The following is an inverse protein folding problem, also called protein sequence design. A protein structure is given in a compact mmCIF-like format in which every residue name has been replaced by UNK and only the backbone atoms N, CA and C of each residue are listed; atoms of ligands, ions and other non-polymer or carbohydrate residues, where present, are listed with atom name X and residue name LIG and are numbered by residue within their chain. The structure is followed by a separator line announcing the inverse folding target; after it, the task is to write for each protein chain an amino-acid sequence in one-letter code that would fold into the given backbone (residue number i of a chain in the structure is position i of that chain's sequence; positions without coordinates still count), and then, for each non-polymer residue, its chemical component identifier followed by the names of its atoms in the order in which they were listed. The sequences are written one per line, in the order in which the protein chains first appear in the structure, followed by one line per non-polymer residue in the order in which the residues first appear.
data_IF_188307901638
#
_entry.id   IF_188307901638
#
_cell.length_a   1.000
_cell.length_b   1.000
_cell.length_c   1.000
_cell.angle_alpha   90.00
_cell.angle_beta   90.00
_cell.angle_gamma   90.00
#
_symmetry.space_group_name_H-M   'P 1'
#
loop_
_entity.id
_entity.type
_entity.pdbx_description
1 polymer ?
#
# COMPACT_ATOMS: atom_id res chain seq x y z
N UNK A 1 -12.82 1.22 3.54
CA UNK A 1 -12.82 -0.44 3.43
C UNK A 1 -12.07 -0.72 4.57
N UNK A 2 -12.72 -2.11 4.94
CA UNK A 2 -11.88 -2.30 5.95
C UNK A 2 -11.82 -4.11 5.56
N UNK A 3 -10.98 -4.94 6.37
CA UNK A 3 -10.51 -6.06 6.37
C UNK A 3 -9.85 -6.64 7.56
N UNK A 4 -10.22 -7.27 8.17
CA UNK A 4 -9.83 -8.22 9.39
C UNK A 4 -9.70 -7.07 10.71
N UNK A 5 -9.41 -6.84 12.11
CA UNK A 5 -9.54 -6.18 12.91
C UNK A 5 -8.15 -6.33 13.97
N UNK A 6 -7.83 -4.98 14.11
CA UNK A 6 -6.86 -4.83 15.58
C UNK A 6 -6.71 -5.71 16.30
N UNK A 7 -7.47 -6.68 16.96
CA UNK A 7 -8.28 -7.38 18.08
C UNK A 7 -7.41 -8.63 17.74
N UNK A 8 -7.11 -8.74 16.50
CA UNK A 8 -6.13 -9.83 15.94
C UNK A 8 -4.97 -10.03 16.40
N UNK A 9 -4.78 -9.51 17.33
CA UNK A 9 -3.68 -10.17 18.24
C UNK A 9 -2.32 -11.37 18.09
N UNK A 10 -3.20 -12.42 17.68
CA UNK A 10 -2.47 -13.20 17.41
C UNK A 10 -1.99 -12.81 15.67
N UNK A 11 -1.09 -14.09 15.41
CA UNK A 11 -0.29 -13.74 13.81
C UNK A 11 -1.23 -15.14 13.44
N UNK A 12 -1.83 -14.75 12.54
CA UNK A 12 -3.14 -14.91 11.90
C UNK A 12 -3.11 -14.74 10.07
N UNK A 13 -2.98 -15.47 9.31
CA UNK A 13 -2.56 -15.60 8.31
C UNK A 13 -4.47 -15.00 7.83
N UNK A 14 -4.16 -13.96 7.12
CA UNK A 14 -5.55 -13.33 6.13
C UNK A 14 -5.91 -13.34 5.12
N UNK A 15 -4.95 -14.07 4.27
CA UNK A 15 -5.01 -14.61 2.93
C UNK A 15 -4.85 -13.63 1.95
N UNK A 16 -5.03 -13.37 0.94
CA UNK A 16 -5.14 -12.52 -0.20
C UNK A 16 -6.48 -11.21 -0.24
N UNK A 17 -6.25 -9.77 0.38
CA UNK A 17 -6.74 -9.08 0.11
C UNK A 17 -6.46 -8.33 -1.26
N UNK A 18 -7.47 -7.55 -2.03
CA UNK A 18 -7.31 -6.71 -3.41
C UNK A 18 -8.67 -5.82 -2.60
N UNK A 19 -7.97 -4.69 -2.60
CA UNK A 19 -8.80 -3.40 -2.42
C UNK A 19 -8.59 -2.46 -3.27
N UNK A 20 -9.95 -1.46 -3.80
CA UNK A 20 -9.60 -0.53 -4.64
C UNK A 20 -10.34 0.47 -4.05
N UNK A 21 -10.22 2.01 -3.55
CA UNK A 21 -10.84 3.03 -3.07
C UNK A 21 -11.49 3.42 -4.21
N UNK A 22 -10.91 4.20 -4.67
CA UNK A 22 -11.59 5.14 -6.57
C UNK A 22 -11.69 6.52 -6.00
N UNK A 23 -12.36 7.02 -6.00
CA UNK A 23 -12.18 8.68 -6.06
C UNK A 23 -12.64 9.13 -4.94
N UNK A 24 -12.10 10.19 -4.71
CA UNK A 24 -12.03 11.19 -3.58
C UNK A 24 -11.08 10.32 -2.03
N UNK A 25 -10.89 11.23 -1.00
CA UNK A 25 -10.47 10.30 -0.01
C UNK A 25 -10.95 9.30 0.42
N UNK A 26 -10.47 8.30 0.45
CA UNK A 26 -10.90 7.08 1.07
C UNK A 26 -9.82 6.45 1.93
N UNK A 27 -10.30 5.48 3.32
CA UNK A 27 -9.72 5.02 4.48
C UNK A 27 -9.56 3.45 4.20
N UNK A 28 -8.20 2.84 3.83
CA UNK A 28 -8.63 1.72 3.66
C UNK A 28 -7.74 0.91 4.70
N UNK A 29 -8.27 -0.26 5.32
CA UNK A 29 -7.85 -0.96 6.10
C UNK A 29 -7.86 -2.26 6.37
N UNK A 30 -6.34 -2.45 6.43
CA UNK A 30 -6.28 -4.35 6.63
C UNK A 30 -5.49 -4.47 7.81
N UNK A 31 -6.25 -5.52 8.74
CA UNK A 31 -5.69 -5.48 9.95
C UNK A 31 -5.28 -4.52 10.75
N UNK A 32 -6.33 -3.51 10.34
CA UNK A 32 -5.74 -2.27 11.55
C UNK A 32 -7.11 -1.77 11.56
N UNK A 33 -7.38 -1.06 12.59
CA UNK A 33 -8.37 0.50 12.61
C UNK A 33 -7.22 1.93 12.73
N UNK A 34 -8.73 2.66 12.39
CA UNK A 34 -8.37 4.29 12.48
C UNK A 34 -8.89 5.41 13.36
N UNK A 35 -9.01 5.95 13.92
CA UNK A 35 -10.04 6.78 14.66
C UNK A 35 -9.56 8.32 14.13
N UNK A 36 -10.76 8.25 13.44
CA UNK A 36 -10.73 9.65 12.78
C UNK A 36 -10.55 10.74 13.97
N UNK A 37 -11.40 10.59 14.92
CA UNK A 37 -11.87 11.47 16.25
C UNK A 37 -10.23 12.27 16.94
N UNK A 38 -9.43 11.01 17.27
CA UNK A 38 -8.19 11.19 18.06
C UNK A 38 -6.47 10.98 17.23
N UNK A 39 -7.00 10.49 15.53
CA UNK A 39 -6.38 10.37 14.92
C UNK A 39 -4.79 9.01 15.09
N UNK A 40 -5.44 8.42 15.88
CA UNK A 40 -4.85 7.42 16.36
C UNK A 40 -4.94 6.25 15.27
N UNK A 41 -3.73 5.61 14.82
CA UNK A 41 -3.65 4.49 14.37
C UNK A 41 -3.45 3.08 14.83
N UNK A 42 -3.99 1.80 14.49
CA UNK A 42 -3.54 0.67 15.41
C UNK A 42 -3.18 -0.09 14.01
N UNK A 43 -2.14 -0.88 14.40
CA UNK A 43 -2.06 -2.02 13.52
C UNK A 43 -2.00 -3.40 14.06
N UNK A 44 -2.71 -4.53 13.58
CA UNK A 44 -2.40 -6.08 14.27
C UNK A 44 -1.60 -6.66 14.29
N UNK A 45 -1.54 -7.61 14.28
CA UNK A 45 -0.45 -8.53 14.27
C UNK A 45 -0.45 -9.92 13.19
N UNK A 46 -1.64 -9.49 12.39
CA UNK A 46 -1.94 -10.70 11.17
C UNK A 46 -1.02 -10.25 10.04
N UNK A 47 -0.68 -11.51 9.42
CA UNK A 47 0.29 -11.47 8.21
C UNK A 47 -1.20 -11.54 7.04
N UNK A 48 -1.16 -11.21 6.10
CA UNK A 48 -2.03 -11.06 4.51
C UNK A 48 -0.48 -10.27 3.41
N UNK A 49 -1.12 -10.65 2.45
CA UNK A 49 -0.61 -10.63 0.98
C UNK A 49 -2.07 -9.49 0.88
N UNK A 50 -1.64 -8.49 0.61
CA UNK A 50 -2.49 -7.32 -0.23
C UNK A 50 -1.92 -6.72 -1.13
N UNK A 51 -3.24 -6.26 -2.03
CA UNK A 51 -3.13 -5.32 -3.41
C UNK A 51 -3.94 -4.27 -3.06
N UNK A 52 -3.61 -3.24 -2.80
CA UNK A 52 -4.55 -1.64 -2.54
C UNK A 52 -3.66 -0.86 -3.35
N UNK A 53 -5.27 -0.50 -4.17
CA UNK A 53 -4.91 0.76 -5.05
C UNK A 53 -5.71 2.06 -4.46
N UNK A 54 -5.42 2.87 -3.73
CA UNK A 54 -6.19 3.58 -2.96
C UNK A 54 -6.96 4.63 -3.83
N UNK A 55 -6.84 5.25 -5.07
CA UNK A 55 -7.51 5.56 -5.88
C UNK A 55 -8.18 4.55 -7.12
N UNK A 56 -7.95 4.89 -8.24
CA UNK A 56 -8.77 4.04 -9.53
C UNK A 56 -7.88 3.11 -10.10
N UNK A 57 -8.24 2.26 -10.36
CA UNK A 57 -7.12 1.23 -10.83
C UNK A 57 -7.28 -0.37 -11.17
N UNK A 58 -6.32 -0.94 -12.00
CA UNK A 58 -6.71 -2.40 -13.02
C UNK A 58 -5.75 -2.86 -11.44
N UNK A 59 -5.94 -4.21 -11.39
CA UNK A 59 -5.64 -5.49 -10.55
C UNK A 59 -5.43 -6.82 -11.94
N UNK A 60 -4.71 -7.25 -12.74
CA UNK A 60 -4.56 -8.02 -13.68
C UNK A 60 -4.02 -9.71 -13.07
N UNK A 61 -4.87 -10.73 -13.35
CA UNK A 61 -4.05 -11.69 -13.52
C UNK A 61 -4.23 -12.76 -14.32
N UNK A 62 -3.03 -13.28 -15.28
CA UNK A 62 -3.76 -14.74 -15.90
C UNK A 62 -4.98 -15.59 -15.50
N UNK A 63 -5.59 -15.87 -16.79
CA UNK A 63 -6.61 -16.52 -16.43
C UNK A 63 -6.44 -17.80 -16.08
N UNK A 64 -7.08 -18.11 -15.15
CA UNK A 64 -6.55 -19.56 -13.98
C UNK A 64 -5.48 -19.49 -13.35
N UNK A 65 -4.98 -18.53 -13.14
CA UNK A 65 -3.84 -17.94 -12.26
C UNK A 65 -4.35 -17.24 -10.79
N UNK A 66 -4.04 -17.10 -9.35
CA UNK A 66 -4.36 -16.80 -8.61
C UNK A 66 -3.19 -15.51 -8.60
N UNK A 67 -2.06 -16.08 -9.29
CA UNK A 67 -0.88 -14.78 -8.94
C UNK A 67 -1.48 -13.40 -10.06
N UNK A 68 -0.51 -12.53 -9.46
CA UNK A 68 -0.75 -10.79 -10.34
C UNK A 68 0.23 -10.91 -11.40
N UNK A 69 -0.34 -10.05 -12.31
CA UNK A 69 0.54 -10.01 -13.71
C UNK A 69 1.24 -8.73 -13.34
N UNK A 70 -0.18 -7.66 -13.35
CA UNK A 70 -0.14 -6.53 -12.80
C UNK A 70 -1.12 -5.66 -11.82
N UNK A 71 -0.63 -4.59 -11.69
CA UNK A 71 -1.23 -3.28 -10.74
C UNK A 71 -1.15 -2.09 -10.96
N UNK A 72 -2.08 -1.37 -11.42
CA UNK A 72 -1.83 -0.40 -12.37
C UNK A 72 -2.91 0.95 -12.16
N UNK A 73 -2.53 1.93 -11.53
CA UNK A 73 -3.45 3.09 -11.74
C UNK A 73 -3.74 3.51 -13.17
N UNK A 74 -5.14 3.65 -12.95
CA UNK A 74 -5.72 4.66 -14.10
C UNK A 74 -6.30 5.84 -13.80
N UNK A 75 -6.27 6.19 -12.78
CA UNK A 75 -6.96 7.69 -12.36
C UNK A 75 -5.16 8.85 -12.48
N UNK A 76 -4.99 8.95 -13.70
CA UNK A 76 -4.17 10.18 -13.75
C UNK A 76 -4.07 11.58 -14.40
N UNK A 77 -5.32 11.96 -13.54
CA UNK A 77 -6.04 13.10 -14.01
C UNK A 77 -6.16 13.96 -12.55
N UNK A 78 -5.48 15.14 -12.46
CA UNK A 78 -5.24 15.98 -11.18
C UNK A 78 -6.97 16.32 -10.72
N UNK A 79 -7.36 16.25 -9.19
CA UNK A 79 -8.39 16.52 -8.55
C UNK A 79 -9.33 15.50 -9.06
N UNK A 80 -9.19 14.48 -9.34
CA UNK A 80 -10.34 13.40 -9.59
C UNK A 80 -10.03 12.15 -7.57
N UNK A 81 -8.55 12.03 -8.17
CA UNK A 81 -8.01 11.36 -7.02
C UNK A 81 -8.06 12.04 -5.48
N UNK A 82 -8.00 11.78 -4.18
CA UNK A 82 -8.28 12.48 -2.74
C UNK A 82 -6.64 12.17 -1.85
N UNK A 83 -6.86 12.65 -0.52
CA UNK A 83 -5.74 12.32 -0.03
C UNK A 83 -6.43 11.15 1.32
N UNK A 84 -5.62 9.94 0.88
CA UNK A 84 -6.16 8.65 0.87
C UNK A 84 -5.22 8.08 2.14
N UNK A 85 -5.72 7.32 3.36
CA UNK A 85 -5.27 6.44 4.22
C UNK A 85 -4.80 5.19 3.97
N UNK A 86 -3.95 4.63 3.69
CA UNK A 86 -3.66 3.18 3.91
C UNK A 86 -2.98 2.90 5.09
N UNK A 87 -4.02 1.48 5.84
CA UNK A 87 -3.16 1.22 7.18
C UNK A 87 -2.95 -0.50 6.73
N UNK A 88 -2.34 -0.88 6.72
CA UNK A 88 -2.05 -2.83 6.71
C UNK A 88 -1.13 -3.25 8.01
N UNK A 89 -1.80 -4.52 8.31
CA UNK A 89 -0.39 -5.14 9.13
C UNK A 89 0.62 -5.93 8.45
N UNK A 90 0.85 -6.96 9.01
CA UNK A 90 2.30 -7.48 8.35
C UNK A 90 1.98 -7.91 7.19
N UNK A 91 2.82 -8.92 6.49
CA UNK A 91 2.94 -9.42 5.30
C UNK A 91 3.17 -8.45 3.79
N UNK A 92 3.27 -9.74 2.83
CA UNK A 92 3.40 -8.98 1.30
C UNK A 92 2.64 -7.61 0.72
N UNK A 93 3.04 -6.82 0.46
CA UNK A 93 2.08 -5.57 0.31
C UNK A 93 2.64 -5.18 -1.03
N UNK A 94 1.52 -4.44 -2.14
CA UNK A 94 1.81 -4.27 -3.02
C UNK A 94 0.83 -2.91 -3.43
N UNK A 95 1.19 -1.62 -3.13
CA UNK A 95 0.43 -0.45 -2.24
C UNK A 95 0.78 0.72 -3.89
N UNK A 96 -0.26 1.30 -4.08
CA UNK A 96 -0.21 2.33 -4.99
C UNK A 96 -0.95 3.61 -4.54
N UNK A 97 -0.78 4.76 -3.71
CA UNK A 97 -1.77 5.93 -2.98
C UNK A 97 -2.36 6.53 -4.20
N UNK A 98 -1.89 7.02 -5.42
CA UNK A 98 -2.33 7.51 -6.50
C UNK A 98 -2.63 8.77 -6.71
N UNK A 99 -3.55 9.45 -6.72
CA UNK A 99 -3.52 11.59 -6.96
C UNK A 99 -3.76 11.55 -5.67
N UNK A 100 -3.08 12.51 -5.15
CA UNK A 100 -3.32 13.50 -3.91
C UNK A 100 -2.08 13.01 -2.82
N UNK A 101 -2.27 13.91 -1.63
CA UNK A 101 -1.51 13.93 -0.45
C UNK A 101 -2.18 12.28 0.65
N UNK A 102 -1.13 11.36 0.42
CA UNK A 102 -1.50 9.91 0.97
C UNK A 102 -0.62 9.86 2.15
N UNK A 103 -1.14 8.80 2.82
CA UNK A 103 -0.55 8.16 4.08
C UNK A 103 -0.68 6.93 4.36
N UNK A 104 0.49 6.46 3.99
CA UNK A 104 0.37 5.14 3.72
C UNK A 104 1.53 4.29 4.91
N UNK A 105 0.61 3.46 5.72
CA UNK A 105 1.76 2.63 7.14
C UNK A 105 1.47 1.68 7.02
N UNK A 106 2.29 0.85 6.94
CA UNK A 106 2.59 -0.64 6.53
C UNK A 106 3.08 -1.25 7.84
N UNK A 107 2.46 -2.58 8.00
CA UNK A 107 3.23 -3.58 9.47
C UNK A 107 4.66 -4.45 8.84
N UNK A 108 5.83 -4.35 9.63
CA UNK A 108 6.88 -5.11 9.33
C UNK A 108 7.08 -6.75 9.03
N UNK A 109 7.21 -7.51 8.41
CA UNK A 109 8.53 -9.10 8.71
C UNK A 109 9.02 -9.08 8.02
N UNK A 110 10.15 -10.29 8.63
CA UNK A 110 11.75 -10.33 7.85
C UNK A 110 11.25 -11.19 6.39
N UNK A 111 10.36 -11.86 5.97
CA UNK A 111 10.20 -12.45 5.14
C UNK A 111 9.52 -12.06 3.89
N UNK A 112 8.72 -10.89 4.19
CA UNK A 112 7.86 -9.80 3.30
C UNK A 112 7.97 -9.01 2.01
N UNK A 113 7.83 -9.14 1.11
CA UNK A 113 8.35 -7.96 0.33
C UNK A 113 6.88 -7.01 0.10
N UNK A 114 7.52 -6.03 0.06
CA UNK A 114 6.29 -4.42 0.17
C UNK A 114 6.78 -3.77 -1.22
N UNK A 115 6.11 -3.16 -2.31
CA UNK A 115 6.20 -2.57 -3.26
C UNK A 115 5.30 -1.55 -2.77
N UNK A 116 5.42 -0.38 -2.84
CA UNK A 116 4.79 0.89 -2.01
C UNK A 116 5.00 2.14 -3.63
N UNK A 117 4.38 2.93 -3.94
CA UNK A 117 4.10 3.63 -4.69
C UNK A 117 3.19 4.94 -3.83
N UNK A 118 3.47 5.89 -3.90
CA UNK A 118 2.91 7.49 -2.81
C UNK A 118 1.78 7.33 -4.30
N UNK A 119 2.47 7.97 -4.87
CA UNK A 119 1.80 8.60 -6.46
C UNK A 119 1.30 7.21 -7.77
N UNK A 120 1.01 7.52 -8.47
CA UNK A 120 0.12 6.83 -9.14
C UNK A 120 1.51 5.87 -10.12
N UNK A 121 1.27 4.57 -10.08
CA UNK A 121 1.97 3.59 -10.72
C UNK A 121 1.74 2.25 -11.52
N UNK A 122 2.54 1.83 -12.53
CA UNK A 122 2.52 0.65 -13.26
C UNK A 122 3.26 -0.56 -12.05
N UNK A 123 3.00 -1.48 -12.03
CA UNK A 123 3.79 -2.59 -10.87
C UNK A 123 3.45 -3.63 -12.24
N UNK A 124 4.24 -4.25 -12.26
CA UNK A 124 4.14 -5.36 -13.32
C UNK A 124 5.31 -6.81 -12.64
N UNK A 125 4.63 -8.59 -13.15
CA UNK A 125 5.09 -9.28 -12.84
C UNK A 125 5.34 -10.49 -13.11
N UNK A 126 6.69 -10.93 -13.46
CA UNK A 126 6.36 -12.19 -14.66
C UNK A 126 5.71 -13.59 -14.07
N UNK A 127 5.08 -14.49 -15.02
CA UNK A 127 5.21 -15.91 -14.72
C UNK A 127 6.40 -16.16 -13.85
N UNK A 128 6.17 -16.82 -12.81
CA UNK A 128 5.38 -17.42 -11.70
C UNK A 128 4.58 -16.48 -10.98
N UNK A 129 4.73 -14.95 -11.01
CA UNK A 129 4.53 -14.04 -9.75
C UNK A 129 5.68 -12.95 -9.46
N UNK A 130 6.63 -12.99 -10.16
CA UNK A 130 7.69 -12.65 -9.67
C UNK A 130 7.71 -11.19 -9.79
N UNK A 131 7.99 -10.10 -8.98
CA UNK A 131 8.14 -8.95 -9.67
C UNK A 131 8.75 -8.38 -10.57
N UNK A 132 8.82 -7.40 -11.23
CA UNK A 132 10.08 -7.70 -12.97
C UNK A 132 9.85 -6.16 -12.55
N UNK A 133 9.17 -5.37 -12.91
CA UNK A 133 9.12 -3.93 -13.02
C UNK A 133 8.29 -3.15 -12.32
N UNK A 134 8.62 -1.76 -11.75
CA UNK A 134 8.36 -0.59 -11.01
C UNK A 134 8.36 0.84 -11.59
N UNK A 135 7.75 1.24 -12.33
CA UNK A 135 7.67 2.40 -12.90
C UNK A 135 6.29 3.21 -12.39
N UNK A 136 6.40 4.94 -12.07
CA UNK A 136 5.80 5.97 -11.56
C UNK A 136 4.68 6.45 -13.17
N UNK A 137 4.03 6.56 -12.76
CA UNK A 137 2.74 7.08 -14.46
C UNK A 137 2.77 8.94 -14.53
N UNK A 138 3.29 9.30 -13.43
CA UNK A 138 3.20 11.00 -13.27
C UNK A 138 4.22 11.41 -13.64
N UNK A 139 3.81 12.55 -14.78
CA UNK A 139 4.67 13.48 -15.31
C UNK A 139 4.17 14.90 -14.72
N UNK A 140 3.08 15.11 -14.34
CA UNK A 140 2.76 16.38 -13.82
C UNK A 140 2.64 16.55 -12.30
N UNK A 141 3.72 17.77 -11.30
CA UNK A 141 3.49 17.59 -10.20
C UNK A 141 1.51 17.60 -9.89
N UNK A 142 0.54 18.21 -10.44
CA UNK A 142 -0.58 18.19 -10.10
C UNK A 142 -1.15 17.14 -10.18
N UNK A 143 -1.03 15.66 -10.26
CA UNK A 143 -1.35 14.29 -10.24
C UNK A 143 -0.43 13.80 -9.62
N UNK A 144 0.60 13.68 -8.94
CA UNK A 144 1.09 13.39 -7.68
C UNK A 144 1.10 14.18 -6.28
N UNK A 145 1.64 14.13 -5.05
CA UNK A 145 0.79 14.43 -3.85
C UNK A 145 2.79 14.66 -2.66
N UNK A 146 2.03 15.09 -1.58
CA UNK A 146 2.78 15.04 -0.44
C UNK A 146 3.04 14.03 0.05
N UNK A 147 3.46 12.67 0.26
CA UNK A 147 3.14 11.39 0.47
C UNK A 147 4.01 11.30 2.28
N UNK A 148 2.92 10.63 2.82
CA UNK A 148 3.97 10.05 3.84
C UNK A 148 3.67 8.88 4.25
N UNK A 149 4.84 8.08 3.77
CA UNK A 149 4.78 6.45 3.69
C UNK A 149 5.69 6.05 4.87
N UNK A 150 5.40 4.87 5.68
CA UNK A 150 5.87 4.78 7.09
C UNK A 150 6.06 3.08 7.05
N UNK A 151 6.95 2.37 6.83
CA UNK A 151 7.36 0.54 7.23
C UNK A 151 7.85 0.74 8.43
N UNK A 152 6.71 -0.28 8.99
CA UNK A 152 7.40 -0.43 10.63
C UNK A 152 7.14 0.44 11.57
N UNK A 153 7.59 0.04 12.75
CA UNK A 153 7.33 1.39 13.87
C UNK A 153 8.47 1.45 14.63
N UNK A 154 9.06 2.58 15.29
CA UNK A 154 9.80 2.75 16.26
C UNK A 154 10.15 1.46 16.95
N UNK A 155 9.33 0.38 17.60
CA UNK A 155 9.49 -0.66 18.26
C UNK A 155 10.06 -1.95 17.29
N UNK A 156 9.71 -1.96 16.09
CA UNK A 156 10.28 -2.59 15.07
C UNK A 156 11.64 -3.10 15.45
N UNK A 157 12.05 -4.46 15.71
CA UNK A 157 13.60 -4.86 16.11
C UNK A 157 13.60 -5.96 14.96
N UNK A 158 14.85 -5.87 14.11
CA UNK A 158 15.50 -7.05 12.89
C UNK A 158 14.92 -6.96 11.80
N UNK A 159 14.84 -7.92 11.03
CA UNK A 159 14.98 -7.67 9.45
C UNK A 159 13.65 -7.46 8.61
N UNK A 160 13.14 -6.17 8.49
CA UNK A 160 12.06 -5.87 8.12
C UNK A 160 12.12 -6.42 6.59
N UNK A 161 12.86 -7.10 5.99
CA UNK A 161 12.20 -8.01 4.74
C UNK A 161 12.30 -7.06 3.35
N UNK A 162 12.60 -7.32 2.02
CA UNK A 162 12.74 -6.40 1.25
C UNK A 162 11.49 -5.21 1.01
N UNK A 163 11.97 -3.73 0.77
CA UNK A 163 11.28 -3.00 0.71
C UNK A 163 11.49 -2.23 -0.61
N UNK A 164 10.45 -2.13 -1.64
CA UNK A 164 10.65 -1.31 -2.76
C UNK A 164 9.74 0.11 -2.79
N UNK A 165 10.19 1.21 -2.58
CA UNK A 165 9.38 2.70 -2.29
C UNK A 165 9.71 3.72 -3.51
N UNK A 166 8.55 4.24 -3.68
CA UNK A 166 8.54 5.56 -4.80
C UNK A 166 7.72 6.50 -3.71
N UNK A 167 8.43 7.65 -3.42
CA UNK A 167 7.49 8.73 -3.19
C UNK A 167 6.34 9.19 -4.52
N UNK A 168 7.29 9.83 -5.21
CA UNK A 168 6.36 10.19 -6.32
C UNK A 168 6.41 11.23 -6.75
N UNK A 169 6.12 12.58 -7.27
CA UNK A 169 6.29 13.82 -7.49
C UNK A 169 6.19 14.68 -6.30
N UNK A 170 6.48 15.42 -6.31
CA UNK A 170 6.87 16.69 -5.01
C UNK A 170 7.73 16.44 -4.19
N UNK A 171 7.23 16.32 -2.60
CA UNK A 171 8.50 16.45 -1.59
C UNK A 171 8.19 15.59 -0.59
N UNK A 172 8.05 14.13 -0.69
CA UNK A 172 7.44 13.00 0.09
C UNK A 172 8.66 12.70 1.30
N UNK A 173 7.83 11.94 2.38
CA UNK A 173 8.30 11.52 3.65
C UNK A 173 8.32 10.29 3.13
N UNK A 174 9.61 9.76 3.36
CA UNK A 174 9.50 7.90 3.34
C UNK A 174 10.43 7.42 4.87
N UNK A 175 9.62 6.75 5.72
CA UNK A 175 10.17 6.31 7.45
C UNK A 175 9.92 4.90 6.95
N UNK A 176 11.36 3.93 6.88
CA UNK A 176 11.61 2.72 7.21
C UNK A 176 11.91 2.24 8.63
N UNK A 177 11.73 2.25 9.28
CA UNK A 177 12.32 1.94 10.71
C UNK A 177 13.04 0.95 10.67
N UNK A 178 14.45 1.16 11.25
CA UNK A 178 15.43 0.65 11.15
C UNK A 178 15.73 0.41 13.31
N UNK A 179 15.77 -0.38 13.37
CA UNK A 179 16.16 -1.43 15.39
C UNK A 179 17.57 -1.13 14.93
#
# INVERSE_FOLDING_TARGET
LSVGSPADLIARHLGSNYLIGGMGSDTLLVSAAYDAATGIATQGAARSTDVILADNGIITRPDGDARLSQVLSTQITAGLGGDDRVLTANGDKTIIGGVGNDTITVGTSSTSTRLIAGDNADISYASPGSFTSFSTLDTLQATGGIDAISVGTAASTGDLGANYIFGGMEVDSVHVAAS
#
